data_IF_470891167657
#
_entry.id   IF_470891167657
#
_cell.length_a   1.000
_cell.length_b   1.000
_cell.length_c   1.000
_cell.angle_alpha   90.00
_cell.angle_beta   90.00
_cell.angle_gamma   90.00
#
_symmetry.space_group_name_H-M   'P 1'
#
loop_
_entity.id
_entity.type
_entity.pdbx_description
1 polymer ?
#
# COMPACT_ATOMS: atom_id res chain seq x y z
N UNK A 1 12.62 -14.28 -15.62
CA UNK A 1 12.45 -14.70 -13.88
C UNK A 1 10.91 -15.46 -13.75
N UNK A 2 10.76 -16.53 -13.43
CA UNK A 2 9.56 -16.78 -12.61
C UNK A 2 9.41 -16.72 -11.35
N UNK A 3 7.70 -15.97 -10.61
CA UNK A 3 6.92 -14.91 -10.23
C UNK A 3 7.93 -15.49 -8.33
N UNK A 4 7.75 -17.01 -8.46
CA UNK A 4 8.56 -17.76 -7.11
C UNK A 4 8.98 -17.82 -6.87
N UNK A 5 10.56 -17.52 -7.55
CA UNK A 5 11.96 -17.58 -7.46
C UNK A 5 12.61 -16.25 -6.41
N UNK A 6 12.26 -16.05 -5.07
CA UNK A 6 12.67 -14.79 -3.95
C UNK A 6 14.08 -15.32 -3.52
N UNK A 7 14.97 -14.33 -3.51
CA UNK A 7 15.56 -15.07 -2.13
C UNK A 7 16.23 -13.32 -1.85
N UNK A 8 16.35 -13.97 -0.42
CA UNK A 8 16.19 -12.87 0.45
C UNK A 8 17.91 -11.94 -0.19
N UNK A 9 18.56 -10.53 0.21
CA UNK A 9 19.61 -10.50 0.03
C UNK A 9 19.95 -9.18 0.71
N UNK A 10 21.43 -8.65 0.76
CA UNK A 10 22.28 -7.63 1.60
C UNK A 10 22.55 -6.75 0.48
N UNK A 11 22.43 -5.32 1.33
CA UNK A 11 23.14 -4.85 0.91
C UNK A 11 24.24 -3.22 1.65
N UNK A 12 25.03 -3.33 1.41
CA UNK A 12 26.31 -2.35 2.39
C UNK A 12 25.55 -0.91 2.73
N UNK A 13 25.05 -0.19 3.41
CA UNK A 13 24.25 0.96 3.77
C UNK A 13 25.56 1.79 3.23
N UNK A 14 26.11 1.99 3.02
CA UNK A 14 27.46 3.13 1.95
C UNK A 14 27.12 2.85 0.19
N UNK A 15 26.35 1.68 0.10
CA UNK A 15 26.55 1.32 -1.57
C UNK A 15 24.82 1.68 -2.12
N UNK A 16 24.12 2.28 -1.03
CA UNK A 16 22.82 2.76 -1.16
C UNK A 16 22.56 4.33 -1.87
N UNK A 17 21.98 4.83 -3.04
CA UNK A 17 22.79 5.54 -3.51
C UNK A 17 20.95 6.62 -3.18
N UNK A 18 20.01 6.33 -3.22
CA UNK A 18 18.52 6.49 -2.82
C UNK A 18 17.79 5.36 -2.48
N UNK A 19 17.06 6.41 -1.48
CA UNK A 19 15.79 5.75 -0.72
C UNK A 19 14.50 6.65 -1.56
N UNK A 20 13.46 5.59 -1.93
CA UNK A 20 12.21 5.95 -2.00
C UNK A 20 11.16 5.46 -1.21
N UNK A 21 10.35 6.22 -0.74
CA UNK A 21 9.67 5.62 0.52
C UNK A 21 7.92 5.28 -0.54
N UNK A 22 6.86 4.43 -0.02
CA UNK A 22 5.80 4.61 -0.67
C UNK A 22 5.39 6.30 -0.72
N UNK A 23 5.26 6.86 0.39
CA UNK A 23 4.63 8.46 0.43
C UNK A 23 5.34 9.25 -0.50
N UNK A 24 6.38 8.87 -0.66
CA UNK A 24 6.84 9.79 -1.91
C UNK A 24 6.41 9.46 -3.30
N UNK A 25 5.76 8.93 -3.54
CA UNK A 25 5.06 8.08 -4.68
C UNK A 25 3.37 8.86 -5.02
N UNK A 26 3.22 9.49 -4.44
CA UNK A 26 1.81 10.10 -4.68
C UNK A 26 1.50 11.12 -4.90
N UNK A 27 2.32 11.76 -5.31
CA UNK A 27 2.58 13.14 -6.19
C UNK A 27 1.49 13.58 -6.93
N UNK A 28 0.16 13.80 -7.73
CA UNK A 28 -0.40 13.57 -8.32
C UNK A 28 0.27 14.17 -9.68
N UNK A 29 0.98 15.45 -9.71
CA UNK A 29 2.16 15.52 -10.57
C UNK A 29 3.05 14.82 -11.62
N UNK A 30 3.38 14.17 -10.58
CA UNK A 30 4.60 13.11 -11.00
C UNK A 30 3.78 11.93 -11.27
N UNK A 31 2.74 11.80 -10.91
CA UNK A 31 1.94 10.34 -11.37
C UNK A 31 1.06 10.87 -13.06
N UNK A 32 0.88 12.27 -13.17
CA UNK A 32 0.15 12.30 -14.02
C UNK A 32 1.13 12.82 -15.43
N UNK A 33 2.74 12.39 -15.64
CA UNK A 33 3.77 12.84 -16.08
C UNK A 33 4.40 11.06 -16.01
N UNK A 34 3.99 10.44 -15.31
CA UNK A 34 4.24 9.21 -15.34
C UNK A 34 3.78 8.26 -16.94
N UNK A 35 5.08 7.39 -17.73
CA UNK A 35 4.53 6.72 -18.80
C UNK A 35 4.16 5.55 -18.43
N UNK A 36 3.79 5.38 -17.08
CA UNK A 36 2.81 4.47 -16.83
C UNK A 36 1.26 4.95 -16.34
N UNK A 37 0.65 5.97 -16.78
CA UNK A 37 -0.32 6.88 -16.72
C UNK A 37 -2.03 5.68 -17.62
N UNK A 38 -1.56 5.34 -18.35
CA UNK A 38 -2.20 4.42 -19.39
C UNK A 38 -2.91 3.07 -18.40
N UNK A 39 -1.88 2.41 -17.43
CA UNK A 39 -2.56 1.97 -16.53
C UNK A 39 -3.27 1.51 -15.43
N UNK A 40 -4.32 0.39 -15.30
CA UNK A 40 -4.88 1.08 -14.18
C UNK A 40 -4.87 1.19 -12.70
N UNK A 41 -3.66 0.67 -12.27
CA UNK A 41 -3.05 0.76 -10.78
C UNK A 41 -2.85 2.36 -11.03
N UNK A 42 -2.29 3.01 -11.84
CA UNK A 42 -1.69 4.29 -11.68
C UNK A 42 -2.93 5.24 -11.61
N UNK A 43 -4.23 5.28 -12.86
CA UNK A 43 -5.13 5.93 -12.49
C UNK A 43 -5.87 5.53 -11.59
N UNK A 44 -5.70 4.65 -10.66
CA UNK A 44 -6.36 4.26 -9.55
C UNK A 44 -5.85 5.62 -8.22
N UNK A 45 -4.35 5.36 -8.30
CA UNK A 45 -3.32 6.18 -7.32
C UNK A 45 -3.55 7.30 -7.61
N UNK A 46 -3.67 7.69 -8.93
CA UNK A 46 -3.62 9.00 -8.81
C UNK A 46 -5.14 9.59 -8.50
N UNK A 47 -6.44 9.11 -8.78
CA UNK A 47 -7.39 9.90 -8.57
C UNK A 47 -7.46 9.96 -6.53
N UNK A 48 -6.90 8.63 -6.43
CA UNK A 48 -6.93 8.81 -4.84
C UNK A 48 -5.77 10.16 -4.35
N UNK A 49 -4.35 10.49 -4.93
CA UNK A 49 -4.02 11.24 -4.90
C UNK A 49 -4.46 12.99 -5.20
N UNK A 50 -5.86 13.15 -5.33
CA UNK A 50 -6.27 14.11 -5.81
C UNK A 50 -7.31 14.58 -4.95
N UNK A 51 -7.38 13.78 -3.69
CA UNK A 51 -8.03 13.67 -2.52
C UNK A 51 -7.24 14.47 -1.62
N UNK A 52 -7.52 14.88 -0.17
CA UNK A 52 -6.84 15.22 1.22
C UNK A 52 -7.83 14.11 2.16
N UNK A 53 -6.64 13.12 2.69
CA UNK A 53 -7.16 11.91 3.16
C UNK A 53 -6.13 12.39 4.60
N UNK A 54 -6.78 12.22 5.98
CA UNK A 54 -6.39 12.52 7.34
C UNK A 54 -4.96 12.22 7.59
N UNK A 55 -4.79 10.63 7.26
CA UNK A 55 -3.46 9.62 7.23
C UNK A 55 -2.32 10.24 6.29
N UNK A 56 -1.29 9.75 6.55
CA UNK A 56 -0.32 9.43 5.34
C UNK A 56 -0.77 7.98 4.73
N UNK A 57 -0.36 7.94 3.62
CA UNK A 57 -0.28 6.73 2.85
C UNK A 57 0.58 6.70 1.58
N UNK A 58 0.60 5.38 0.60
CA UNK A 58 1.66 5.34 -0.07
C UNK A 58 1.35 4.36 -1.24
N UNK A 59 2.29 3.99 -1.89
CA UNK A 59 2.04 3.32 -3.33
C UNK A 59 3.25 2.05 -2.88
N UNK A 60 2.53 0.87 -2.70
CA UNK A 60 3.65 0.08 -2.73
C UNK A 60 3.78 -1.19 -4.16
N UNK A 61 4.61 -2.44 -3.62
CA UNK A 61 4.39 -3.64 -4.79
C UNK A 61 4.80 -3.16 -5.87
N UNK A 62 4.02 -4.08 -6.98
CA UNK A 62 4.57 -3.81 -8.67
C UNK A 62 4.18 -2.45 -9.10
N UNK A 63 3.47 -1.40 -8.84
CA UNK A 63 3.86 -0.12 -9.34
C UNK A 63 4.05 0.60 -8.51
N UNK A 64 4.75 0.19 -7.33
CA UNK A 64 5.66 1.42 -6.40
C UNK A 64 6.94 0.93 -6.82
N UNK A 65 7.30 -0.55 -7.37
CA UNK A 65 8.85 -0.94 -8.11
C UNK A 65 8.66 0.25 -9.61
N UNK A 66 7.52 -0.34 -10.45
CA UNK A 66 7.43 0.50 -11.46
C UNK A 66 7.63 1.81 -11.54
N UNK A 67 7.60 2.66 -10.75
CA UNK A 67 7.40 3.98 -10.61
C UNK A 67 8.83 4.61 -10.25
N UNK A 68 9.54 3.76 -8.87
CA UNK A 68 11.13 4.08 -8.87
C UNK A 68 11.86 3.77 -10.01
N UNK A 69 12.01 2.14 -10.38
CA UNK A 69 12.85 1.73 -11.15
C UNK A 69 12.46 2.26 -13.33
N UNK A 70 11.52 2.45 -13.60
CA UNK A 70 11.03 2.92 -14.79
C UNK A 70 10.97 1.79 -15.33
N UNK A 71 11.03 0.59 -14.76
CA UNK A 71 10.98 -0.73 -15.40
C UNK A 71 9.30 -0.96 -15.54
N UNK A 72 8.77 -1.56 -16.62
CA UNK A 72 7.26 -2.08 -17.09
C UNK A 72 6.74 -3.06 -16.48
N UNK A 73 7.05 -3.27 -15.38
CA UNK A 73 6.16 -4.34 -14.66
C UNK A 73 4.67 -4.56 -14.60
N UNK A 74 3.96 -3.20 -14.53
CA UNK A 74 2.68 -3.49 -14.68
C UNK A 74 1.84 -2.61 -15.62
N UNK A 75 1.10 -4.04 -15.95
CA UNK A 75 -0.35 -4.08 -16.73
C UNK A 75 -1.67 -3.79 -16.91
N UNK A 76 -2.63 -3.63 -17.79
CA UNK A 76 -3.62 -3.79 -17.69
C UNK A 76 -4.82 -4.59 -16.52
N UNK A 77 -4.11 -5.95 -16.13
CA UNK A 77 -4.50 -6.90 -14.84
C UNK A 77 -3.61 -6.89 -13.66
N UNK A 78 -2.86 -5.97 -13.56
CA UNK A 78 -2.22 -5.35 -12.53
C UNK A 78 -3.23 -5.35 -11.26
N UNK A 79 -2.75 -5.61 -9.91
CA UNK A 79 -3.34 -4.71 -8.29
C UNK A 79 -2.58 -3.60 -8.11
N UNK A 80 -3.23 -2.93 -7.55
CA UNK A 80 -2.73 -1.73 -6.73
C UNK A 80 -2.38 -2.23 -5.45
N UNK A 81 -1.12 -2.31 -4.53
CA UNK A 81 -0.61 -2.77 -3.49
C UNK A 81 -0.41 -0.79 -3.05
N UNK A 82 -1.23 -0.43 -1.79
CA UNK A 82 -1.34 0.32 -0.85
C UNK A 82 -0.96 0.45 0.53
N UNK A 83 -0.65 1.32 0.93
CA UNK A 83 -0.17 1.08 2.40
C UNK A 83 -0.50 2.97 3.04
N UNK A 84 -1.51 2.64 4.26
CA UNK A 84 -1.78 3.54 5.00
C UNK A 84 -0.57 3.31 6.34
N UNK A 85 0.00 4.70 6.58
CA UNK A 85 0.53 4.64 8.39
C UNK A 85 -0.53 4.97 9.50
N UNK A 86 -0.62 4.18 10.03
CA UNK A 86 -1.59 4.02 11.06
C UNK A 86 -1.21 4.34 12.76
N UNK A 87 -0.07 5.63 13.35
CA UNK A 87 0.34 5.09 14.04
C UNK A 87 -0.49 5.07 15.32
N UNK A 88 -2.16 5.78 15.59
CA UNK A 88 -2.98 5.79 15.98
C UNK A 88 -4.29 5.50 15.55
N UNK A 89 -5.00 4.62 16.45
CA UNK A 89 -6.36 4.37 15.71
C UNK A 89 -7.30 5.38 14.60
N UNK A 90 -7.33 4.61 13.95
CA UNK A 90 -8.34 5.89 12.64
C UNK A 90 -9.65 5.56 12.90
N UNK A 91 -10.16 6.79 13.16
CA UNK A 91 -12.20 6.35 12.34
C UNK A 91 -12.43 5.38 11.33
N UNK A 92 -13.27 4.29 11.00
CA UNK A 92 -13.83 3.38 11.01
C UNK A 92 -14.10 3.95 9.24
N UNK A 93 -15.05 5.10 10.07
CA UNK A 93 -15.90 5.57 8.62
C UNK A 93 -15.03 6.42 7.77
N UNK A 94 -13.97 7.03 8.21
CA UNK A 94 -13.14 7.11 7.51
C UNK A 94 -12.55 5.84 6.35
N UNK A 95 -11.80 5.42 7.56
CA UNK A 95 -11.09 4.03 6.13
C UNK A 95 -12.60 3.43 5.15
N UNK A 96 -13.81 3.46 5.85
CA UNK A 96 -14.53 3.00 4.63
C UNK A 96 -14.76 3.87 3.73
N UNK A 97 -14.65 5.36 4.12
CA UNK A 97 -14.86 6.21 2.56
C UNK A 97 -13.13 5.81 1.72
N UNK A 98 -12.50 5.57 1.97
CA UNK A 98 -11.22 5.09 1.59
C UNK A 98 -11.80 3.51 0.87
N UNK A 99 -11.93 2.81 1.41
CA UNK A 99 -12.13 1.97 0.91
C UNK A 99 -13.60 1.89 -0.28
N UNK A 100 -13.97 2.72 0.02
CA UNK A 100 -15.54 2.59 -1.29
C UNK A 100 -15.06 3.47 -2.43
N UNK A 101 -13.70 4.48 -2.79
CA UNK A 101 -13.01 5.20 -3.46
C UNK A 101 -12.15 4.17 -4.09
N UNK A 102 -11.75 3.04 -3.80
CA UNK A 102 -11.59 1.67 -3.95
C UNK A 102 -12.43 0.74 -4.86
N UNK A 103 -13.46 0.52 -4.37
CA UNK A 103 -14.33 -0.02 -4.57
C UNK A 103 -15.30 0.49 -6.01
N UNK A 104 -15.13 -0.68 -7.09
CA UNK A 104 -15.34 -0.07 -8.60
C UNK A 104 -14.54 0.40 -9.10
N UNK A 105 -13.03 0.68 -8.69
CA UNK A 105 -11.67 1.25 -9.45
C UNK A 105 -11.78 0.26 -10.53
N UNK A 106 -11.34 0.66 -11.67
CA UNK A 106 -10.21 0.02 -13.02
C UNK A 106 -9.65 -0.91 -12.13
N UNK A 107 -8.98 -1.59 -11.30
CA UNK A 107 -8.30 -2.45 -10.68
C UNK A 107 -8.56 -2.76 -9.21
N UNK A 108 -8.24 -4.31 -9.12
CA UNK A 108 -8.15 -4.89 -7.24
C UNK A 108 -7.24 -3.54 -7.06
N UNK A 109 -7.32 -3.20 -5.93
CA UNK A 109 -6.25 -2.12 -4.86
C UNK A 109 -6.44 -2.83 -3.56
N UNK A 110 -5.28 -3.51 -2.92
CA UNK A 110 -5.38 -4.00 -1.65
C UNK A 110 -4.58 -2.79 -0.80
N UNK A 111 -5.28 -2.61 0.24
CA UNK A 111 -4.67 -1.73 1.34
C UNK A 111 -4.25 -2.51 2.48
N UNK A 112 -3.09 -2.16 3.02
CA UNK A 112 -2.59 -2.50 4.15
C UNK A 112 -2.37 -1.49 5.10
N UNK A 113 -2.78 -1.58 6.11
CA UNK A 113 -2.54 -0.40 7.14
C UNK A 113 -2.14 -0.71 7.98
N UNK A 114 -1.05 -0.32 8.32
CA UNK A 114 0.33 -0.53 9.08
C UNK A 114 0.43 0.33 10.44
N UNK A 115 -0.12 -0.26 11.82
CA UNK A 115 0.20 0.07 13.25
C UNK A 115 1.75 0.13 13.95
N UNK A 116 1.86 0.51 14.83
CA UNK A 116 3.07 0.34 15.52
C UNK A 116 3.55 -1.33 15.79
N UNK A 117 2.28 -2.17 15.94
CA UNK A 117 2.39 -3.15 16.33
C UNK A 117 2.69 -4.54 15.30
N UNK A 118 2.29 -4.13 13.85
CA UNK A 118 2.17 -4.69 12.59
C UNK A 118 1.56 -4.03 11.19
N UNK A 119 1.35 -4.75 10.49
CA UNK A 119 0.40 -4.40 9.48
C UNK A 119 -0.52 -5.13 8.83
N UNK A 120 -1.94 -5.01 9.01
CA UNK A 120 -3.16 -5.78 8.19
C UNK A 120 -3.86 -5.28 7.04
N UNK A 121 -4.68 -6.42 6.76
CA UNK A 121 -5.34 -6.24 4.98
C UNK A 121 -6.39 -5.50 5.71
N UNK A 122 -6.83 -3.68 5.16
CA UNK A 122 -8.26 -3.32 5.64
C UNK A 122 -9.46 -3.75 5.25
N UNK A 123 -9.32 -4.25 4.04
CA UNK A 123 -11.09 -5.47 3.44
C UNK A 123 -11.14 -6.38 4.22
N UNK A 124 -10.35 -7.06 5.08
CA UNK A 124 -10.38 -7.75 5.83
C UNK A 124 -10.83 -7.93 7.59
N UNK A 125 -10.32 -6.47 7.80
CA UNK A 125 -10.37 -5.75 8.87
C UNK A 125 -11.60 -5.20 9.16
N UNK A 126 -11.86 -4.37 8.02
CA UNK A 126 -13.64 -3.88 7.84
C UNK A 126 -14.49 -5.10 7.38
N UNK A 127 -14.32 -5.90 7.00
CA UNK A 127 -15.46 -7.46 6.88
C UNK A 127 -16.39 -7.93 8.25
N UNK A 128 -14.40 -8.49 8.55
CA UNK A 128 -15.13 -9.58 9.74
C UNK A 128 -15.11 -8.79 11.02
N UNK A 129 -14.22 -7.89 11.74
CA UNK A 129 -14.07 -6.60 12.31
C UNK A 129 -12.75 -7.59 13.05
N UNK A 130 -12.26 -8.65 12.84
CA UNK A 130 -10.58 -9.06 13.28
C UNK A 130 -9.58 -8.67 12.23
N UNK A 131 -8.29 -8.80 12.32
CA UNK A 131 -7.56 -8.63 11.57
C UNK A 131 -6.33 -9.34 11.77
N UNK A 132 -5.77 -10.09 10.82
CA UNK A 132 -4.68 -10.77 10.77
C UNK A 132 -3.64 -10.20 11.24
N UNK A 133 -3.20 -9.43 12.01
CA UNK A 133 -2.11 -8.45 12.27
C UNK A 133 -0.54 -9.43 12.15
N UNK A 134 -0.01 -8.76 10.99
CA UNK A 134 1.42 -9.23 10.49
C UNK A 134 2.68 -8.60 11.17
N UNK A 135 3.07 -9.44 12.26
CA UNK A 135 4.14 -9.17 13.13
C UNK A 135 5.86 -9.35 12.49
N UNK A 136 6.11 -9.16 13.35
CA UNK A 136 7.82 -9.88 13.07
C UNK A 136 8.13 -10.85 13.59
N UNK A 137 7.13 -11.30 14.54
CA UNK A 137 7.42 -12.59 15.18
C UNK A 137 5.94 -13.97 14.50
N UNK A 138 5.72 -13.12 13.35
CA UNK A 138 4.30 -14.01 12.60
C UNK A 138 3.10 -13.47 12.83
N UNK A 139 2.34 -13.57 11.95
CA UNK A 139 0.86 -13.58 12.28
C UNK A 139 -0.04 -13.78 13.53
N UNK A 140 -0.67 -12.80 13.76
CA UNK A 140 -1.82 -12.73 15.19
C UNK A 140 -2.90 -12.45 14.37
N UNK A 141 -4.10 -13.22 15.24
CA UNK A 141 -5.33 -12.98 14.87
C UNK A 141 -5.77 -11.90 16.42
N UNK A 142 -6.11 -10.79 15.76
CA UNK A 142 -6.78 -9.50 16.91
C UNK A 142 -8.28 -9.04 16.34
N UNK A 143 -8.69 -8.38 17.45
CA UNK A 143 -9.72 -7.82 17.27
C UNK A 143 -9.49 -6.33 17.63
N UNK A 144 -8.48 -5.85 18.03
CA UNK A 144 -8.05 -4.64 17.68
C UNK A 144 -6.06 -4.44 17.47
N UNK A 145 -6.32 -4.09 16.38
CA UNK A 145 -4.81 -4.08 15.57
C UNK A 145 -4.11 -2.75 16.19
N UNK A 146 -4.57 -2.20 17.05
CA UNK A 146 -3.71 -0.91 17.52
C UNK A 146 -3.94 -1.01 19.12
N UNK A 147 -3.95 -2.29 19.55
CA UNK A 147 -4.08 -2.49 21.06
C UNK A 147 -2.77 -3.61 20.88
N UNK A 148 -2.16 -3.45 22.17
CA UNK A 148 -1.37 -4.77 22.64
C UNK A 148 -2.31 -5.77 23.65
N UNK A 149 -2.94 -6.60 22.52
CA UNK A 149 -3.33 -8.32 23.39
C UNK A 149 -2.36 -8.63 23.71
N UNK A 150 -2.54 -8.77 25.09
CA UNK A 150 -1.60 -9.99 25.74
C UNK A 150 -1.73 -11.15 25.36
#
# INVERSE_FOLDING_TARGET
>A
MKRGQRAAGWAKPDSITRVCTPESLVDAQTLLCSPFLSQPPLQVALLLAQQTWPWTWGITGSTGYALVTGIPVIHAASDLDLLIRAPQPLAREQLETWHQQLAGGLCRADTQVETPYGAFALNEWLRDGKALLKTSQGPRLVSDPWGREE
#
